data_IF_060897577351
#
_entry.id   IF_060897577351
#
_cell.length_a   1.000
_cell.length_b   1.000
_cell.length_c   1.000
_cell.angle_alpha   90.00
_cell.angle_beta   90.00
_cell.angle_gamma   90.00
#
_symmetry.space_group_name_H-M   'P 1'
#
loop_
_entity.id
_entity.type
_entity.pdbx_description
1 polymer ?
#
# COMPACT_ATOMS: atom_id res chain seq x y z
N UNK A 1 -8.64 44.34 5.82
CA UNK A 1 -8.87 43.11 7.28
C UNK A 1 -10.71 42.63 6.70
N UNK A 2 -10.75 41.26 6.01
CA UNK A 2 -11.44 40.26 6.28
C UNK A 2 -10.97 38.96 6.30
N UNK A 3 -11.01 38.21 7.21
CA UNK A 3 -10.45 37.05 7.34
C UNK A 3 -12.26 35.96 7.16
N UNK A 4 -11.82 35.01 6.58
CA UNK A 4 -12.42 33.68 6.86
C UNK A 4 -12.36 32.88 6.09
N UNK A 5 -10.85 31.73 6.60
CA UNK A 5 -11.39 30.43 7.14
C UNK A 5 -12.26 29.42 6.49
N UNK A 6 -12.00 28.59 5.74
CA UNK A 6 -11.89 27.16 6.12
C UNK A 6 -13.05 26.20 5.66
N UNK A 7 -13.19 25.32 4.42
CA UNK A 7 -13.65 23.91 4.39
C UNK A 7 -12.71 23.04 3.72
N UNK A 8 -12.56 21.58 4.24
CA UNK A 8 -11.92 20.62 3.60
C UNK A 8 -10.64 20.07 3.42
N UNK A 9 -9.82 20.11 4.85
CA UNK A 9 -9.17 19.09 4.93
C UNK A 9 -9.87 17.34 4.13
N UNK A 10 -10.08 17.42 3.36
CA UNK A 10 -10.03 16.17 2.56
C UNK A 10 -9.37 14.93 2.98
N UNK A 11 -9.62 14.01 3.34
CA UNK A 11 -8.38 13.10 3.68
C UNK A 11 -7.57 12.68 2.47
N UNK A 12 -6.60 12.97 1.72
CA UNK A 12 -5.92 12.07 0.43
C UNK A 12 -5.66 11.01 0.98
N UNK A 13 -6.09 9.89 0.62
CA UNK A 13 -6.02 8.75 -0.17
C UNK A 13 -5.54 9.50 -0.99
N UNK A 14 -4.03 8.43 -1.23
CA UNK A 14 -3.20 8.49 -2.36
C UNK A 14 -3.96 8.82 -3.73
N UNK A 15 -3.86 10.15 -4.08
CA UNK A 15 -4.56 10.50 -5.68
C UNK A 15 -3.81 8.73 -6.28
N UNK A 16 -5.15 8.41 -7.04
CA UNK A 16 -4.49 6.69 -7.40
C UNK A 16 -2.91 7.08 -8.29
N UNK A 17 -2.25 7.82 -9.10
CA UNK A 17 -1.80 7.82 -9.59
C UNK A 17 -0.09 7.71 -8.34
N UNK A 18 0.36 8.36 -7.45
CA UNK A 18 0.95 8.31 -6.65
C UNK A 18 0.83 6.99 -6.02
N UNK A 19 -0.21 6.28 -5.28
CA UNK A 19 0.08 4.77 -5.32
C UNK A 19 0.44 3.91 -6.34
N UNK A 20 0.12 4.44 -7.58
CA UNK A 20 0.26 3.34 -8.55
C UNK A 20 1.53 2.98 -8.63
N UNK A 21 2.44 4.24 -8.69
CA UNK A 21 3.89 4.16 -9.74
C UNK A 21 4.64 3.28 -7.94
N UNK A 22 4.34 3.92 -7.06
CA UNK A 22 4.79 3.35 -5.51
C UNK A 22 4.94 1.67 -5.68
N UNK A 23 3.56 1.09 -5.84
CA UNK A 23 3.25 0.29 -6.09
C UNK A 23 3.92 -1.08 -7.47
N UNK A 24 3.82 -0.46 -7.98
CA UNK A 24 5.06 -0.80 -9.25
C UNK A 24 6.39 -1.00 -8.96
N UNK A 25 7.13 0.48 -8.84
CA UNK A 25 8.05 -0.28 -8.17
C UNK A 25 8.55 -1.16 -7.29
N UNK A 26 7.98 -1.28 -5.78
CA UNK A 26 7.72 -2.19 -4.63
C UNK A 26 7.04 -3.94 -5.08
N UNK A 27 6.21 -4.07 -6.13
CA UNK A 27 5.80 -5.16 -6.30
C UNK A 27 6.03 -5.98 -7.60
N UNK A 28 6.03 -5.18 -8.64
CA UNK A 28 5.81 -4.93 -10.17
C UNK A 28 4.43 -5.64 -10.51
N UNK A 29 3.39 -4.33 -9.77
CA UNK A 29 2.25 -4.97 -9.85
C UNK A 29 1.38 -3.43 -9.85
N UNK A 30 0.57 -3.15 -10.86
CA UNK A 30 0.25 -1.63 -10.84
C UNK A 30 -1.60 -1.84 -9.84
N UNK A 31 -1.94 -0.42 -9.44
CA UNK A 31 -3.06 -0.34 -8.80
C UNK A 31 -4.14 -1.22 -9.97
N UNK A 32 -4.23 -1.10 -11.20
CA UNK A 32 -5.44 -1.85 -11.95
C UNK A 32 -5.39 -3.36 -11.93
N UNK A 33 -4.20 -3.93 -11.80
CA UNK A 33 -3.88 -5.42 -12.01
C UNK A 33 -4.58 -6.02 -10.56
N UNK A 34 -4.50 -5.29 -9.44
CA UNK A 34 -5.29 -5.25 -8.34
C UNK A 34 -7.08 -5.24 -8.65
N UNK A 35 -7.20 -4.57 -9.49
CA UNK A 35 -8.90 -5.08 -9.82
C UNK A 35 -9.35 -6.02 -10.42
N UNK A 36 -8.28 -6.50 -11.72
CA UNK A 36 -8.44 -7.76 -12.38
C UNK A 36 -8.10 -8.50 -11.71
N UNK A 37 -6.95 -8.93 -10.35
CA UNK A 37 -6.81 -10.11 -9.79
C UNK A 37 -8.22 -10.79 -8.83
N UNK A 38 -7.71 -12.17 -9.13
CA UNK A 38 -8.50 -13.19 -8.16
C UNK A 38 -8.26 -13.06 -6.82
N UNK A 39 -8.88 -13.25 -6.04
CA UNK A 39 -9.09 -13.24 -4.78
C UNK A 39 -7.77 -14.31 -4.38
N UNK A 40 -7.04 -15.24 -4.79
CA UNK A 40 -6.12 -16.20 -4.53
C UNK A 40 -4.70 -15.54 -5.03
N UNK A 41 -5.13 -14.77 -6.39
CA UNK A 41 -3.64 -13.30 -6.70
C UNK A 41 -3.64 -12.79 -5.70
N UNK A 42 -4.71 -12.09 -5.20
CA UNK A 42 -4.72 -10.93 -4.19
C UNK A 42 -4.12 -11.23 -2.65
N UNK A 43 -4.83 -13.01 -2.70
CA UNK A 43 -3.82 -13.90 -1.18
C UNK A 43 -2.53 -13.76 -1.66
N UNK A 44 -1.72 -13.83 -2.90
CA UNK A 44 -0.32 -13.79 -3.17
C UNK A 44 0.23 -12.71 -3.11
N UNK A 45 -0.19 -11.79 -3.78
CA UNK A 45 0.55 -10.80 -3.69
C UNK A 45 0.23 -9.98 -2.21
N UNK A 46 -0.11 -10.36 -1.39
CA UNK A 46 -0.11 -9.53 0.07
C UNK A 46 0.69 -10.28 1.15
N UNK A 47 0.96 -11.82 0.63
CA UNK A 47 1.95 -12.70 0.86
C UNK A 47 3.02 -12.44 0.72
N UNK A 48 3.15 -11.87 -0.44
CA UNK A 48 4.97 -11.32 -1.19
C UNK A 48 5.13 -9.92 -0.27
N UNK A 49 4.52 -9.37 -0.35
CA UNK A 49 4.58 -7.92 0.53
C UNK A 49 4.53 -8.47 2.06
N UNK A 50 4.36 -9.11 2.91
CA UNK A 50 4.80 -9.24 4.00
C UNK A 50 6.00 -9.82 4.05
N UNK A 51 6.41 -10.59 3.33
CA UNK A 51 7.70 -11.45 3.17
C UNK A 51 9.36 -10.29 3.11
N UNK A 52 8.30 -9.77 1.78
CA UNK A 52 9.36 -8.24 2.21
C UNK A 52 9.80 -7.33 2.94
N UNK A 53 8.45 -6.90 3.60
CA UNK A 53 8.62 -6.15 4.58
C UNK A 53 9.37 -6.71 5.87
N UNK A 54 8.90 -8.09 6.22
CA UNK A 54 9.52 -8.79 7.21
C UNK A 54 11.28 -8.64 6.94
N UNK A 55 11.69 -9.25 5.86
CA UNK A 55 13.19 -8.96 5.46
C UNK A 55 13.46 -7.88 5.36
N UNK A 56 12.85 -6.66 4.95
CA UNK A 56 13.50 -5.40 5.50
C UNK A 56 13.32 -5.13 6.89
N UNK A 57 12.72 -5.38 7.45
CA UNK A 57 12.55 -4.78 8.86
C UNK A 57 14.05 -5.48 9.48
N UNK A 58 14.00 -6.93 9.43
CA UNK A 58 15.29 -7.86 10.18
C UNK A 58 16.21 -7.20 9.25
N UNK A 59 16.99 -6.21 8.39
CA UNK A 59 17.83 -5.16 8.07
C UNK A 59 18.23 -4.53 9.01
N UNK A 60 16.87 -3.87 9.02
CA UNK A 60 16.81 -2.55 9.90
C UNK A 60 17.04 -3.31 11.64
N UNK A 61 16.44 -4.07 12.20
CA UNK A 61 16.85 -4.89 13.46
C UNK A 61 18.43 -4.97 13.51
N UNK A 62 19.08 -5.77 12.83
CA UNK A 62 20.25 -5.96 12.51
C UNK A 62 21.33 -4.77 11.66
N UNK A 63 20.78 -3.80 11.64
CA UNK A 63 21.71 -2.96 11.34
C UNK A 63 22.97 -2.88 9.87
N UNK A 64 21.58 -3.44 9.32
CA UNK A 64 22.10 -3.84 8.16
C UNK A 64 22.83 -2.78 7.23
N UNK A 65 23.71 -2.56 6.33
CA UNK A 65 23.83 -1.35 5.24
C UNK A 65 23.07 -0.75 4.23
N UNK A 66 22.56 -2.30 3.97
CA UNK A 66 21.11 -1.97 2.94
C UNK A 66 19.98 -1.87 3.12
N UNK A 67 19.74 -2.07 4.54
CA UNK A 67 18.54 -0.83 4.95
C UNK A 67 17.91 0.04 4.77
N UNK A 68 17.22 0.13 4.22
CA UNK A 68 16.06 1.54 4.05
C UNK A 68 15.00 1.88 4.34
N UNK A 69 14.87 3.18 5.15
CA UNK A 69 13.54 3.13 5.74
C UNK A 69 12.58 3.59 4.77
N UNK A 70 12.74 4.47 3.62
CA UNK A 70 11.84 4.69 2.81
C UNK A 70 11.19 3.46 2.24
N UNK A 71 12.07 2.86 1.87
CA UNK A 71 11.78 1.34 1.41
C UNK A 71 10.59 0.59 1.98
N UNK A 72 11.16 0.49 3.81
CA UNK A 72 10.07 0.00 4.66
C UNK A 72 9.12 0.65 4.88
N UNK A 73 8.68 2.11 4.52
CA UNK A 73 7.37 3.10 4.86
C UNK A 73 6.59 2.17 3.41
N UNK A 74 7.24 2.37 2.55
CA UNK A 74 6.48 2.29 1.36
C UNK A 74 5.73 0.54 1.56
N UNK A 75 6.72 -0.26 1.55
CA UNK A 75 6.25 -1.81 1.70
C UNK A 75 5.21 -2.20 2.74
N UNK A 76 5.17 -0.93 3.60
CA UNK A 76 4.17 -1.53 4.82
C UNK A 76 2.90 -0.62 4.39
N UNK A 77 3.07 0.81 4.12
CA UNK A 77 1.94 1.19 3.24
C UNK A 77 0.98 0.81 1.55
N UNK A 78 1.52 0.32 0.90
CA UNK A 78 1.48 -0.75 0.30
C UNK A 78 0.77 -2.21 0.38
N UNK A 79 1.20 -3.13 1.60
CA UNK A 79 0.95 -3.81 2.30
C UNK A 79 -0.62 -3.55 2.98
N UNK A 80 -0.77 -2.04 3.55
CA UNK A 80 -2.43 -1.99 4.22
C UNK A 80 -3.09 -1.19 3.50
N UNK A 81 -2.56 -0.93 2.35
CA UNK A 81 -3.68 -0.52 1.44
C UNK A 81 -4.30 -2.29 0.41
N UNK A 82 -3.42 -2.82 -0.14
CA UNK A 82 -3.74 -4.15 -0.39
C UNK A 82 -4.43 -4.99 0.66
N UNK A 83 -4.57 -4.89 1.37
CA UNK A 83 -4.96 -5.88 2.78
C UNK A 83 -6.48 -4.87 2.95
N UNK A 84 -6.61 -3.69 2.89
CA UNK A 84 -8.08 -3.09 3.02
C UNK A 84 -8.48 -3.25 1.87
N UNK A 85 -7.82 -3.43 0.34
CA UNK A 85 -8.85 -3.34 -0.41
C UNK A 85 -9.46 -4.57 -0.74
N UNK A 86 -8.99 -5.80 -0.33
CA UNK A 86 -9.02 -7.20 -0.02
C UNK A 86 -10.69 -7.26 0.46
N UNK A 87 -10.14 -6.21 2.08
CA UNK A 87 -11.73 -6.25 2.96
C UNK A 87 -12.69 -5.41 2.23
N UNK A 88 -12.57 -4.17 2.11
CA UNK A 88 -13.68 -4.20 1.32
C UNK A 88 -13.89 -4.50 0.21
N UNK A 89 -13.17 -5.58 -0.51
CA UNK A 89 -14.15 -6.44 -2.07
C UNK A 89 -14.39 -7.33 -1.51
N UNK A 90 -14.39 -7.92 0.20
CA UNK A 90 -15.02 -9.07 0.63
C UNK A 90 -16.87 -8.63 1.05
N UNK A 91 -16.49 -7.03 1.53
CA UNK A 91 -18.05 -6.58 2.17
C UNK A 91 -19.02 -6.36 1.14
N UNK A 92 -17.91 -5.90 0.03
CA UNK A 92 -18.84 -5.48 -1.56
C UNK A 92 -19.81 -6.21 -2.13
N UNK A 93 -19.66 -7.87 -1.84
CA UNK A 93 -19.72 -8.35 -2.78
C UNK A 93 -21.58 -9.32 -1.90
N UNK A 94 -21.89 -9.00 -0.88
CA UNK A 94 -22.97 -9.15 0.05
C UNK A 94 -24.51 -7.74 0.33
N UNK A 95 -24.66 -7.92 -1.01
CA UNK A 95 -26.23 -7.46 -1.22
C UNK A 95 -26.73 -8.36 -2.28
#
# INVERSE_FOLDING_TARGET
>A
MTVQNNAGSGNTSPVAGEADWMMYRVIGVRHRDLDDASPVELGEHLRALDRRLIRERNKGLGRHWSYDLNRHIVLKTVRDMVAAYIEARRHGHGT
#
